data_IF_498278553229
#
_entry.id   IF_498278553229
#
_cell.length_a   1.000
_cell.length_b   1.000
_cell.length_c   1.000
_cell.angle_alpha   90.00
_cell.angle_beta   90.00
_cell.angle_gamma   90.00
#
_symmetry.space_group_name_H-M   'P 1'
#
loop_
_entity.id
_entity.type
_entity.pdbx_description
1 polymer ?
#
# COMPACT_ATOMS: atom_id res chain seq x y z
N UNK A 1 31.39 11.26 -21.79
CA UNK A 1 30.69 11.10 -20.63
C UNK A 1 29.68 11.56 -20.46
N UNK A 2 28.28 10.69 -20.22
CA UNK A 2 27.45 10.28 -20.02
C UNK A 2 26.20 10.92 -18.78
N UNK A 3 25.10 11.91 -18.96
CA UNK A 3 24.67 12.22 -17.50
C UNK A 3 23.86 11.09 -17.07
N UNK A 4 24.14 10.99 -15.60
CA UNK A 4 23.18 10.13 -14.94
C UNK A 4 21.82 9.81 -15.20
N UNK A 5 20.77 9.07 -15.60
CA UNK A 5 19.50 9.17 -15.77
C UNK A 5 18.91 9.37 -14.11
N UNK A 6 18.32 10.49 -14.46
CA UNK A 6 17.73 11.03 -13.10
C UNK A 6 16.36 10.36 -13.40
N UNK A 7 16.52 8.80 -12.40
CA UNK A 7 15.20 8.60 -11.96
C UNK A 7 14.27 9.35 -11.29
N UNK A 8 13.28 9.15 -11.84
CA UNK A 8 12.24 10.07 -11.61
C UNK A 8 12.02 10.31 -10.38
N UNK A 9 12.17 10.80 -9.43
CA UNK A 9 11.59 10.92 -8.06
C UNK A 9 10.41 10.68 -7.71
N UNK A 10 9.62 9.75 -7.67
CA UNK A 10 8.16 9.78 -6.79
C UNK A 10 8.09 10.48 -6.47
N UNK A 11 7.18 11.35 -6.74
CA UNK A 11 6.33 12.59 -6.49
C UNK A 11 5.64 12.03 -4.78
N UNK A 12 6.47 12.45 -3.70
CA UNK A 12 6.27 11.42 -2.53
C UNK A 12 4.91 12.50 -1.76
N UNK A 13 4.79 13.45 -2.38
CA UNK A 13 3.78 15.06 -2.07
C UNK A 13 2.29 14.93 -2.53
N UNK A 14 1.62 13.55 -3.35
CA UNK A 14 1.12 13.07 -3.77
C UNK A 14 -0.43 13.38 -2.93
N UNK A 15 0.38 12.86 -1.63
CA UNK A 15 -0.80 12.88 -0.76
C UNK A 15 -0.26 13.80 0.44
N UNK A 16 -1.24 14.63 1.13
CA UNK A 16 -1.01 15.72 1.81
C UNK A 16 -0.86 14.61 3.32
N UNK A 17 0.61 15.51 4.40
CA UNK A 17 1.40 15.18 4.92
C UNK A 17 0.68 15.14 6.50
N UNK A 18 -0.55 14.71 7.24
CA UNK A 18 -1.57 14.80 7.38
C UNK A 18 -1.55 13.78 8.81
N UNK A 19 -1.82 13.69 10.47
CA UNK A 19 -1.27 12.86 11.17
C UNK A 19 -2.35 11.97 10.91
N UNK A 20 -4.00 11.63 10.28
CA UNK A 20 -4.81 11.48 10.33
C UNK A 20 -4.49 10.36 9.11
N UNK A 21 -4.61 8.53 9.32
CA UNK A 21 -4.86 7.38 8.91
C UNK A 21 -5.22 7.60 7.80
N UNK A 22 -4.27 7.07 6.00
CA UNK A 22 -4.64 6.97 4.94
C UNK A 22 -5.11 5.96 4.62
N UNK A 23 -6.42 6.13 4.53
CA UNK A 23 -7.41 4.88 4.21
C UNK A 23 -7.53 4.44 2.72
N UNK A 24 -7.25 3.39 2.31
CA UNK A 24 -7.30 2.54 1.30
C UNK A 24 -8.15 1.64 0.91
N UNK A 25 -8.77 1.49 -0.33
CA UNK A 25 -10.06 0.54 -0.31
C UNK A 25 -9.38 -0.47 -1.63
N UNK A 26 -8.75 -1.88 -1.45
CA UNK A 26 -8.20 -2.67 -2.17
C UNK A 26 -9.30 -3.40 -3.22
N UNK A 27 -9.22 -3.44 -4.53
CA UNK A 27 -10.34 -3.79 -5.14
C UNK A 27 -9.49 -5.23 -6.09
N UNK A 28 -9.85 -6.24 -6.01
CA UNK A 28 -8.76 -7.51 -6.46
C UNK A 28 -10.03 -7.91 -7.37
N UNK A 29 -9.64 -7.90 -8.37
CA UNK A 29 -10.47 -8.19 -9.59
C UNK A 29 -10.38 -9.73 -9.91
N UNK A 30 -11.12 -10.08 -10.34
CA UNK A 30 -11.32 -11.51 -10.22
C UNK A 30 -10.50 -12.00 -11.63
N UNK A 31 -9.25 -13.05 -11.49
CA UNK A 31 -8.75 -13.52 -12.51
C UNK A 31 -8.19 -15.11 -12.23
N UNK A 32 -9.09 -16.38 -13.21
CA UNK A 32 -9.48 -17.51 -12.62
C UNK A 32 -8.20 -18.20 -12.53
N UNK A 33 -7.18 -18.13 -13.70
CA UNK A 33 -5.74 -19.20 -13.75
C UNK A 33 -4.63 -18.13 -12.97
N UNK A 34 -5.08 -16.93 -12.78
CA UNK A 34 -3.77 -16.17 -12.32
C UNK A 34 -3.91 -15.43 -10.96
N UNK A 35 -4.72 -16.50 -10.30
CA UNK A 35 -4.85 -15.95 -8.98
C UNK A 35 -3.56 -16.24 -8.39
N UNK A 36 -2.36 -16.90 -8.58
CA UNK A 36 -1.20 -17.08 -7.68
C UNK A 36 -0.12 -15.82 -8.28
N UNK A 37 -0.50 -15.61 -9.72
CA UNK A 37 -0.07 -13.81 -10.01
C UNK A 37 -0.70 -13.04 -8.91
N UNK A 38 -2.06 -12.84 -9.18
CA UNK A 38 -2.54 -11.93 -7.82
C UNK A 38 -1.73 -12.02 -6.47
N UNK A 39 -1.99 -13.06 -5.87
CA UNK A 39 -1.38 -13.35 -4.74
C UNK A 39 0.12 -12.77 -4.64
N UNK A 40 1.51 -12.59 -5.80
CA UNK A 40 2.35 -12.36 -5.79
C UNK A 40 2.02 -10.87 -5.81
N UNK A 41 1.57 -10.33 -6.56
CA UNK A 41 1.45 -8.42 -6.26
C UNK A 41 1.04 -8.01 -5.22
N UNK A 42 -0.47 -9.00 -4.22
CA UNK A 42 -0.39 -8.80 -3.29
C UNK A 42 -0.11 -8.61 -2.01
N UNK A 43 1.27 -9.91 -2.15
CA UNK A 43 2.53 -10.01 -1.55
C UNK A 43 3.41 -8.66 -1.50
N UNK A 44 4.26 -8.21 -2.41
CA UNK A 44 4.68 -7.02 -2.61
C UNK A 44 3.75 -5.50 -2.35
N UNK A 45 2.43 -5.24 -2.76
CA UNK A 45 1.70 -4.33 -2.20
C UNK A 45 2.06 -4.30 -0.12
N UNK A 46 1.50 -5.46 0.19
CA UNK A 46 1.81 -5.48 1.45
C UNK A 46 3.37 -4.63 2.27
N UNK A 47 4.09 -5.21 1.66
CA UNK A 47 5.34 -5.26 1.84
C UNK A 47 5.62 -3.78 1.29
N UNK A 48 5.47 -3.46 1.01
CA UNK A 48 5.39 -1.32 -0.21
C UNK A 48 5.11 -0.77 0.99
N UNK A 49 3.64 -1.16 1.30
CA UNK A 49 2.87 -0.35 2.69
C UNK A 49 3.07 -0.27 4.05
N UNK A 50 3.98 -1.82 4.22
CA UNK A 50 4.64 -2.12 4.95
C UNK A 50 5.95 -0.36 5.44
N UNK A 51 7.03 -0.81 4.26
CA UNK A 51 7.91 -0.40 4.33
C UNK A 51 7.57 1.30 4.45
N UNK A 52 6.77 1.67 3.73
CA UNK A 52 6.18 3.02 3.63
C UNK A 52 5.65 3.70 5.14
N UNK A 53 5.07 2.83 5.85
CA UNK A 53 4.73 3.18 7.06
C UNK A 53 5.38 3.04 8.29
N UNK A 54 6.94 2.36 7.78
CA UNK A 54 8.07 2.51 8.79
C UNK A 54 8.67 3.84 8.79
N UNK A 55 8.79 4.20 7.54
CA UNK A 55 9.24 5.70 6.59
C UNK A 55 8.31 6.56 7.10
N UNK A 56 8.00 7.02 8.29
CA UNK A 56 6.71 7.93 8.21
C UNK A 56 7.62 9.19 9.24
N UNK A 57 7.81 9.91 8.20
CA UNK A 57 8.07 11.47 8.97
C UNK A 57 7.14 12.29 10.04
N UNK A 58 7.90 13.17 10.71
CA UNK A 58 6.79 14.61 11.50
C UNK A 58 6.41 15.04 10.53
N UNK A 59 5.23 15.64 11.02
CA UNK A 59 4.09 16.66 10.23
C UNK A 59 4.81 17.70 11.19
N UNK A 60 4.81 18.53 10.75
CA UNK A 60 5.31 20.13 11.16
C UNK A 60 6.83 19.84 11.99
N UNK A 61 6.57 20.38 13.12
CA UNK A 61 8.51 20.27 14.02
C UNK A 61 8.51 19.16 14.18
N UNK A 62 9.93 18.39 14.60
CA UNK A 62 10.66 17.33 14.89
C UNK A 62 10.06 16.33 16.07
N UNK A 63 8.91 16.94 16.84
CA UNK A 63 8.89 16.53 18.07
C UNK A 63 7.02 16.40 17.88
N UNK A 64 6.86 16.65 16.69
CA UNK A 64 5.08 16.77 16.42
C UNK A 64 4.71 15.32 16.14
N UNK A 65 3.76 14.99 15.86
CA UNK A 65 3.15 14.10 15.28
C UNK A 65 3.48 13.22 14.22
N UNK A 66 3.68 11.88 13.87
CA UNK A 66 4.45 11.66 12.44
C UNK A 66 2.95 11.80 11.59
N UNK A 67 3.44 10.98 10.41
CA UNK A 67 2.40 11.07 9.22
C UNK A 67 1.26 9.90 9.59
N UNK A 68 0.01 10.01 8.91
CA UNK A 68 -0.42 8.95 9.39
C UNK A 68 -0.25 7.89 8.63
N UNK A 69 -0.53 6.78 8.98
CA UNK A 69 -0.08 5.10 8.46
C UNK A 69 -1.06 5.25 7.16
N UNK A 70 -0.28 4.18 5.95
CA UNK A 70 -0.87 3.54 5.26
C UNK A 70 -2.10 2.46 5.42
N UNK A 71 -3.32 2.43 5.83
CA UNK A 71 -4.24 1.55 6.26
C UNK A 71 -5.21 1.03 5.23
N UNK A 72 -5.25 -0.84 4.77
CA UNK A 72 -6.58 -1.13 4.15
C UNK A 72 -7.55 -1.48 4.90
N UNK A 73 -8.51 -0.57 4.86
CA UNK A 73 -9.85 -0.61 5.82
C UNK A 73 -10.98 -1.28 4.68
N UNK A 74 -10.99 -1.38 3.62
CA UNK A 74 -11.51 -2.10 2.88
C UNK A 74 -10.44 -3.18 1.86
N UNK A 75 -11.20 -4.64 1.92
CA UNK A 75 -10.77 -5.93 1.06
C UNK A 75 -12.28 -5.87 0.34
N UNK A 76 -11.95 -5.96 -1.06
CA UNK A 76 -13.21 -6.68 -1.92
C UNK A 76 -12.53 -6.91 -2.98
N UNK A 77 -13.42 -8.39 -3.47
CA UNK A 77 -13.34 -9.13 -5.10
C UNK A 77 -14.19 -9.71 -5.50
N UNK A 78 -14.18 -10.00 -6.68
CA UNK A 78 -14.74 -10.95 -7.88
C UNK A 78 -14.18 -12.19 -8.05
N UNK A 79 -15.29 -13.48 -7.93
CA UNK A 79 -14.60 -14.67 -8.05
C UNK A 79 -13.36 -15.10 -7.75
N UNK A 80 -12.88 -15.68 -8.33
CA UNK A 80 -11.16 -16.08 -7.78
C UNK A 80 -10.63 -14.52 -6.65
N UNK A 81 -11.00 -13.37 -7.03
CA UNK A 81 -10.29 -12.03 -6.72
C UNK A 81 -10.90 -11.84 -5.27
N UNK A 82 -11.94 -12.78 -5.00
CA UNK A 82 -12.81 -12.46 -3.71
C UNK A 82 -12.33 -13.41 -2.48
N UNK A 83 -11.60 -14.32 -3.32
CA UNK A 83 -10.81 -15.59 -2.15
C UNK A 83 -9.74 -14.87 -1.92
N UNK A 84 -9.20 -14.09 -3.11
CA UNK A 84 -7.50 -13.77 -2.30
C UNK A 84 -8.10 -12.48 -1.57
N UNK A 85 -9.33 -11.52 -1.77
CA UNK A 85 -9.85 -10.74 -0.83
C UNK A 85 -9.80 -11.42 0.74
N UNK A 86 -10.34 -12.27 0.68
CA UNK A 86 -10.87 -12.73 1.93
C UNK A 86 -9.53 -13.37 2.85
N UNK A 87 -8.37 -14.40 2.16
CA UNK A 87 -7.41 -14.34 2.13
C UNK A 87 -6.38 -13.55 2.94
N UNK A 88 -6.28 -12.20 1.91
CA UNK A 88 -5.65 -11.65 2.89
C UNK A 88 -6.22 -10.92 4.17
N UNK A 89 -7.46 -10.27 3.82
CA UNK A 89 -8.25 -9.62 5.03
C UNK A 89 -8.13 -10.28 6.70
N UNK A 90 -7.85 -12.15 6.33
CA UNK A 90 -7.85 -13.07 7.48
C UNK A 90 -6.30 -12.84 7.89
N UNK A 91 -5.32 -12.56 6.86
CA UNK A 91 -4.23 -12.61 7.10
C UNK A 91 -3.84 -11.21 7.94
N UNK A 92 -4.04 -10.10 7.46
CA UNK A 92 -4.43 -8.88 8.05
C UNK A 92 -4.86 -8.83 9.49
N UNK A 93 -5.35 -9.50 10.08
CA UNK A 93 -6.47 -9.33 11.13
C UNK A 93 -5.71 -10.01 12.54
N UNK A 94 -4.19 -11.00 12.08
CA UNK A 94 -3.35 -11.54 13.04
C UNK A 94 -1.88 -10.57 12.99
#
# INVERSE_FOLDING_TARGET
MSAPLAMAAINRDVWRRTPEPKKIALVIAGAGSLGSYEAGVLAELTYALDVLNQGREPVGDAAGPREGAFVVDVFTGASAGGMNAAMLARISMY
#
